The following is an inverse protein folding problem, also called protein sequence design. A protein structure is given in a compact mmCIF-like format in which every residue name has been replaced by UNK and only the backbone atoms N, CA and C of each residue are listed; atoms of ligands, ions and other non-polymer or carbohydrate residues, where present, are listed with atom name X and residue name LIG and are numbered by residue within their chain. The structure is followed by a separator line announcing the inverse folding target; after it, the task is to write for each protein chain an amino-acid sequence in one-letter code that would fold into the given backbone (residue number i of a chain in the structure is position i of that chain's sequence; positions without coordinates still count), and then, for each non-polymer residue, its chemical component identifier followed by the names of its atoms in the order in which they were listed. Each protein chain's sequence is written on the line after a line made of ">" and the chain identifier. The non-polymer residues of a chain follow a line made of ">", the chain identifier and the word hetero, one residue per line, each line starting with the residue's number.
data_IF_410589551272
#
_entry.id   IF_410589551272
#
_cell.length_a   1.000
_cell.length_b   1.000
_cell.length_c   1.000
_cell.angle_alpha   90.00
_cell.angle_beta   90.00
_cell.angle_gamma   90.00
#
_symmetry.space_group_name_H-M   'P 1'
#
loop_
_entity.id
_entity.type
_entity.pdbx_description
1 polymer ?
#
# COMPACT_ATOMS: atom_id res chain seq x y z
N UNK A 1 86.13 -27.18 15.23
CA UNK A 1 84.85 -27.12 15.32
C UNK A 1 83.58 -25.97 14.64
N UNK A 2 82.50 -26.04 14.06
CA UNK A 2 81.56 -25.71 14.17
C UNK A 2 81.66 -24.05 14.10
N UNK A 3 82.04 -23.48 13.04
CA UNK A 3 81.38 -22.52 12.03
C UNK A 3 80.58 -22.73 10.87
N UNK A 4 80.29 -23.89 10.25
CA UNK A 4 79.19 -24.04 9.73
C UNK A 4 77.64 -23.98 10.08
N UNK A 5 76.93 -23.61 8.85
CA UNK A 5 75.27 -24.04 9.23
C UNK A 5 74.72 -25.19 9.48
N UNK A 6 73.63 -25.09 10.41
CA UNK A 6 73.30 -26.18 10.12
C UNK A 6 72.75 -27.16 8.76
N UNK A 7 72.94 -28.06 8.62
CA UNK A 7 72.79 -28.97 6.79
C UNK A 7 74.14 -29.13 6.15
N UNK A 8 75.31 -27.97 6.65
CA UNK A 8 76.52 -27.82 6.14
C UNK A 8 77.48 -28.65 6.55
N UNK A 9 78.59 -29.93 5.76
CA UNK A 9 79.55 -30.35 6.00
C UNK A 9 81.23 -30.31 5.50
N UNK A 10 81.99 -30.99 5.86
CA UNK A 10 83.10 -30.72 5.10
C UNK A 10 83.64 -31.81 4.92
N UNK A 11 84.40 -32.36 3.71
CA UNK A 11 84.66 -33.29 3.67
C UNK A 11 86.09 -33.23 3.10
N UNK A 12 87.41 -33.95 3.52
CA UNK A 12 88.91 -34.15 2.82
C UNK A 12 89.11 -35.00 1.98
N UNK A 13 89.17 -34.82 0.52
CA UNK A 13 89.68 -35.63 -0.79
C UNK A 13 91.04 -36.33 -0.61
N UNK A 14 91.21 -37.14 -1.29
CA UNK A 14 92.42 -37.43 -1.47
C UNK A 14 93.81 -36.77 -2.16
N UNK A 15 93.44 -35.11 -2.23
CA UNK A 15 94.49 -34.59 -3.32
C UNK A 15 94.86 -33.52 -2.16
N UNK A 16 94.55 -33.36 -1.09
CA UNK A 16 94.82 -32.83 0.07
C UNK A 16 93.81 -31.41 0.34
N UNK A 17 92.84 -31.51 -0.67
CA UNK A 17 91.53 -30.48 -0.77
C UNK A 17 90.37 -30.69 0.29
N UNK A 18 90.30 -29.49 0.87
CA UNK A 18 89.22 -29.16 2.02
C UNK A 18 87.80 -28.45 1.29
N UNK A 19 86.72 -29.97 0.98
CA UNK A 19 85.45 -29.21 0.22
C UNK A 19 84.09 -29.16 1.56
N UNK A 20 83.75 -27.89 1.44
CA UNK A 20 82.99 -27.59 2.26
C UNK A 20 81.45 -27.55 1.38
N UNK A 21 80.54 -28.39 1.42
CA UNK A 21 79.50 -28.83 0.95
C UNK A 21 78.17 -29.22 1.92
N UNK A 22 77.10 -29.16 1.37
CA UNK A 22 75.73 -29.00 2.03
C UNK A 22 74.57 -28.02 1.69
N UNK A 23 73.04 -28.89 1.76
CA UNK A 23 72.28 -27.76 1.95
C UNK A 23 71.75 -27.21 3.44
N UNK A 24 71.20 -25.81 3.48
CA UNK A 24 70.97 -25.11 4.61
C UNK A 24 69.70 -26.00 5.25
N UNK A 25 69.80 -26.16 6.52
CA UNK A 25 68.50 -26.68 7.14
C UNK A 25 67.94 -25.39 7.55
N UNK A 26 66.40 -25.53 6.99
CA UNK A 26 65.31 -24.58 8.04
C UNK A 26 65.68 -23.97 9.66
N UNK A 27 66.44 -24.92 9.84
CA UNK A 27 67.33 -24.66 11.65
C UNK A 27 68.37 -23.33 11.16
N UNK A 28 69.32 -23.70 10.15
CA UNK A 28 69.89 -22.69 9.71
C UNK A 28 69.74 -21.11 9.72
N UNK A 29 68.60 -20.81 9.22
CA UNK A 29 68.42 -19.68 9.48
C UNK A 29 67.41 -19.52 10.96
N UNK A 30 67.97 -17.74 11.36
CA UNK A 30 67.07 -17.71 12.35
C UNK A 30 65.53 -16.65 11.60
N UNK A 31 64.74 -17.27 12.26
CA UNK A 31 63.29 -16.82 11.89
C UNK A 31 63.09 -15.21 12.15
N UNK A 32 63.74 -14.59 12.99
CA UNK A 32 63.57 -13.40 13.61
C UNK A 32 64.80 -12.38 12.72
N UNK A 33 65.49 -12.77 11.86
CA UNK A 33 66.36 -11.89 11.15
C UNK A 33 66.47 -12.86 10.13
N UNK A 34 66.33 -11.72 8.60
CA UNK A 34 66.39 -12.07 7.16
C UNK A 34 67.61 -12.80 6.95
N UNK A 35 68.85 -12.47 7.40
CA UNK A 35 70.34 -13.02 7.47
C UNK A 35 70.48 -13.62 8.50
N UNK A 36 71.17 -14.96 8.73
CA UNK A 36 72.67 -15.63 9.75
C UNK A 36 73.59 -16.00 8.93
N UNK A 37 74.60 -14.98 9.35
CA UNK A 37 75.99 -15.29 9.33
C UNK A 37 76.32 -16.14 9.83
N UNK A 38 77.11 -16.94 9.30
CA UNK A 38 77.89 -17.98 10.51
C UNK A 38 79.45 -17.68 9.42
N UNK A 39 80.28 -17.81 10.68
CA UNK A 39 81.85 -18.02 10.14
C UNK A 39 82.44 -18.98 10.72
N UNK A 40 83.34 -19.45 9.49
CA UNK A 40 84.24 -20.31 9.61
C UNK A 40 85.34 -20.66 9.68
N UNK A 41 86.29 -21.29 10.49
CA UNK A 41 87.71 -21.29 10.38
C UNK A 41 88.54 -22.58 10.01
N UNK A 42 89.26 -22.56 9.19
CA UNK A 42 90.16 -24.07 8.92
C UNK A 42 91.19 -23.79 9.22
N UNK A 43 91.88 -24.83 9.93
CA UNK A 43 93.11 -24.59 10.57
C UNK A 43 93.77 -26.02 10.10
N UNK A 44 95.14 -25.92 9.53
CA UNK A 44 95.64 -27.15 9.50
C UNK A 44 96.60 -27.53 10.49
N UNK A 45 96.69 -29.20 10.65
CA UNK A 45 96.78 -29.54 11.77
C UNK A 45 98.28 -29.68 11.55
N UNK A 46 99.32 -29.21 13.11
CA UNK A 46 100.26 -29.05 13.12
C UNK A 46 101.35 -30.09 12.94
N UNK A 47 101.92 -29.87 11.60
CA UNK A 47 103.13 -30.33 11.38
C UNK A 47 104.51 -30.14 11.85
N UNK A 48 105.28 -29.27 11.27
CA UNK A 48 106.75 -29.20 11.83
C UNK A 48 106.93 -27.61 12.15
N UNK A 49 106.06 -26.69 11.82
CA UNK A 49 106.10 -24.89 12.20
C UNK A 49 104.93 -24.57 12.84
N UNK A 50 104.18 -23.95 11.61
CA UNK A 50 103.44 -22.65 12.08
C UNK A 50 101.90 -23.58 11.62
N UNK A 51 100.70 -23.23 12.10
CA UNK A 51 99.74 -23.75 11.75
C UNK A 51 99.18 -22.40 10.74
N UNK A 52 98.38 -23.13 9.30
CA UNK A 52 98.07 -22.11 8.69
C UNK A 52 96.34 -22.26 8.96
N UNK A 53 95.83 -20.58 9.08
CA UNK A 53 94.77 -20.35 9.04
C UNK A 53 93.82 -19.42 7.96
N UNK A 54 92.64 -20.24 7.42
CA UNK A 54 91.61 -19.65 6.66
C UNK A 54 90.70 -19.52 7.28
N UNK A 55 90.20 -18.14 6.67
CA UNK A 55 88.85 -17.90 7.50
C UNK A 55 87.53 -17.28 6.44
N UNK A 56 86.30 -17.77 6.57
CA UNK A 56 85.25 -17.46 5.56
C UNK A 56 83.69 -17.45 6.05
N UNK A 57 82.77 -16.37 5.24
CA UNK A 57 81.53 -16.40 5.60
C UNK A 57 80.83 -17.16 5.28
N UNK A 58 79.46 -17.75 5.63
CA UNK A 58 78.62 -18.43 4.75
C UNK A 58 77.38 -17.89 5.14
N UNK A 59 76.19 -17.00 4.57
CA UNK A 59 75.09 -16.28 4.87
C UNK A 59 74.00 -17.36 4.63
N UNK A 60 73.38 -17.58 5.39
CA UNK A 60 71.85 -18.24 5.32
C UNK A 60 70.83 -17.15 5.34
N UNK A 61 69.94 -17.03 4.28
CA UNK A 61 68.85 -16.36 3.79
C UNK A 61 67.53 -16.86 4.32
N UNK A 62 66.26 -16.36 5.05
CA UNK A 62 65.26 -16.64 5.13
C UNK A 62 64.51 -16.74 4.01
N UNK A 63 63.85 -17.62 3.71
CA UNK A 63 62.96 -17.81 2.33
C UNK A 63 61.83 -16.83 2.70
N UNK A 64 61.14 -16.36 1.78
CA UNK A 64 59.93 -15.86 2.09
C UNK A 64 58.90 -16.84 2.52
N UNK A 65 57.58 -16.24 3.21
CA UNK A 65 56.26 -16.65 3.65
C UNK A 65 55.30 -15.59 3.46
N UNK A 66 54.46 -16.06 2.66
CA UNK A 66 52.98 -15.30 3.36
C UNK A 66 51.97 -16.12 2.92
N UNK A 67 50.92 -16.05 4.32
CA UNK A 67 49.87 -17.03 4.77
C UNK A 67 49.13 -15.78 5.13
N UNK A 68 47.12 -16.91 4.55
CA UNK A 68 46.27 -15.64 4.96
C UNK A 68 46.06 -15.76 6.56
N UNK A 69 46.17 -14.89 7.02
CA UNK A 69 45.59 -15.09 8.75
C UNK A 69 44.33 -14.87 9.22
N UNK A 70 43.69 -14.12 8.01
CA UNK A 70 42.02 -13.92 8.68
C UNK A 70 41.58 -15.30 8.28
N UNK A 71 39.69 -15.11 8.33
CA UNK A 71 39.28 -16.98 8.10
C UNK A 71 39.53 -17.19 6.79
N UNK A 72 39.41 -18.41 6.53
CA UNK A 72 40.22 -18.86 5.21
C UNK A 72 39.36 -18.56 4.11
N UNK A 73 37.59 -18.72 4.45
CA UNK A 73 36.88 -17.90 3.49
C UNK A 73 36.44 -16.41 2.89
N UNK A 74 37.47 -15.70 3.97
CA UNK A 74 37.82 -14.38 3.51
C UNK A 74 38.32 -14.10 2.25
N UNK A 75 39.54 -14.73 1.49
CA UNK A 75 39.98 -15.11 0.11
C UNK A 75 39.12 -14.93 -0.88
N UNK A 76 38.52 -15.42 -0.59
CA UNK A 76 36.74 -16.30 -1.74
C UNK A 76 35.38 -15.58 -1.32
N UNK A 77 35.40 -14.57 -1.09
CA UNK A 77 33.52 -14.17 -0.44
C UNK A 77 32.89 -14.10 -1.55
N UNK A 78 31.64 -14.03 -1.29
CA UNK A 78 30.86 -13.46 -2.30
C UNK A 78 29.80 -12.58 -1.27
N UNK A 79 30.07 -11.06 -1.73
CA UNK A 79 29.36 -9.82 -1.46
C UNK A 79 27.96 -9.31 -2.28
N UNK A 80 27.71 -8.46 -1.72
CA UNK A 80 26.37 -8.11 -1.89
C UNK A 80 27.20 -6.71 -2.71
N UNK A 81 26.81 -5.88 -3.71
CA UNK A 81 27.67 -4.45 -4.19
C UNK A 81 26.84 -3.24 -3.71
N UNK A 82 27.34 -2.23 -2.99
CA UNK A 82 27.37 -1.40 -1.88
C UNK A 82 27.02 -2.37 -0.18
N UNK A 83 27.73 -3.32 -0.15
CA UNK A 83 28.11 -3.76 1.32
C UNK A 83 29.35 -3.95 2.06
N UNK A 84 29.71 -4.09 2.89
CA UNK A 84 30.97 -3.90 3.53
C UNK A 84 31.40 -5.63 3.28
N UNK A 85 32.68 -5.86 2.58
CA UNK A 85 33.31 -6.75 2.83
C UNK A 85 34.02 -7.41 4.54
N UNK A 86 34.26 -8.20 4.42
CA UNK A 86 35.00 -8.71 5.61
C UNK A 86 36.73 -8.45 5.23
N UNK A 87 37.40 -8.08 6.39
CA UNK A 87 38.90 -7.94 5.66
C UNK A 87 39.49 -9.01 5.69
N UNK A 88 40.06 -9.18 4.14
CA UNK A 88 40.89 -9.73 4.26
C UNK A 88 42.11 -9.88 4.55
N UNK A 89 43.12 -10.20 5.64
CA UNK A 89 44.34 -10.14 6.10
C UNK A 89 45.64 -11.49 5.91
N UNK A 90 46.45 -10.61 5.05
CA UNK A 90 47.89 -11.39 5.06
C UNK A 90 48.83 -11.22 5.37
N UNK A 91 49.66 -12.50 6.02
CA UNK A 91 51.02 -12.00 6.73
C UNK A 91 52.08 -12.12 6.09
N UNK A 92 53.20 -11.87 5.50
CA UNK A 92 54.20 -11.70 5.11
C UNK A 92 55.35 -11.96 5.87
N UNK A 93 56.49 -12.46 5.76
CA UNK A 93 57.79 -12.63 6.73
C UNK A 93 59.01 -13.40 5.72
N UNK A 94 59.97 -13.51 7.08
CA UNK A 94 60.76 -14.64 6.43
C UNK A 94 61.90 -14.00 5.83
N UNK A 95 62.14 -13.51 4.15
CA UNK A 95 62.82 -13.26 3.48
C UNK A 95 62.34 -11.49 2.96
N UNK A 96 60.95 -11.89 2.84
CA UNK A 96 60.19 -10.81 2.13
C UNK A 96 60.41 -9.51 2.74
N UNK A 97 60.07 -8.53 2.13
CA UNK A 97 60.11 -7.03 2.75
C UNK A 97 59.20 -6.40 2.66
N UNK A 98 58.08 -6.84 1.52
CA UNK A 98 56.57 -6.30 1.27
C UNK A 98 56.12 -7.31 0.40
N UNK A 99 55.30 -6.68 0.01
CA UNK A 99 53.98 -7.52 -1.17
C UNK A 99 53.49 -6.74 -2.32
N UNK A 100 53.38 -7.27 -3.50
CA UNK A 100 52.85 -6.65 -4.67
C UNK A 100 51.17 -7.58 -4.06
N UNK A 101 50.55 -6.40 -4.50
CA UNK A 101 48.73 -6.54 -4.69
C UNK A 101 48.78 -6.27 -5.96
N UNK A 102 47.55 -7.13 -7.17
CA UNK A 102 47.41 -6.72 -8.25
C UNK A 102 46.00 -7.30 -8.66
N UNK A 103 44.56 -6.88 -9.05
CA UNK A 103 43.77 -7.43 -9.81
C UNK A 103 44.40 -8.22 -10.77
N UNK A 104 43.41 -9.40 -10.90
CA UNK A 104 43.98 -9.83 -12.37
C UNK A 104 42.83 -10.01 -13.09
N UNK A 105 43.20 -9.92 -14.33
CA UNK A 105 41.80 -10.28 -15.64
C UNK A 105 41.32 -8.34 -15.21
N UNK A 106 40.22 -8.69 -16.66
CA UNK A 106 39.80 -7.21 -17.29
C UNK A 106 38.72 -6.24 -15.95
N UNK A 107 38.58 -7.03 -14.35
CA UNK A 107 37.84 -6.41 -14.03
C UNK A 107 38.85 -6.08 -12.88
N UNK A 108 38.77 -4.58 -11.91
CA UNK A 108 38.95 -4.13 -11.17
C UNK A 108 38.44 -3.05 -9.58
N UNK A 109 38.51 -3.55 -8.99
CA UNK A 109 38.03 -3.05 -7.72
C UNK A 109 38.91 -1.73 -7.08
N UNK A 110 39.97 -1.23 -7.80
CA UNK A 110 40.89 -0.44 -8.31
C UNK A 110 39.89 1.04 -7.90
N UNK A 111 40.25 1.76 -6.79
CA UNK A 111 39.01 3.22 -6.71
C UNK A 111 37.11 3.06 -6.54
N UNK A 112 36.98 1.57 -5.80
CA UNK A 112 35.38 1.62 -6.57
C UNK A 112 35.66 0.35 -5.20
N UNK A 113 35.74 1.50 -3.74
CA UNK A 113 35.50 1.33 -2.70
C UNK A 113 35.72 0.25 -1.52
N UNK A 114 36.98 -0.36 -2.58
CA UNK A 114 38.13 -1.02 -2.08
C UNK A 114 39.41 -0.81 -1.64
N UNK A 115 39.89 -0.83 -0.81
CA UNK A 115 41.07 -0.63 0.00
C UNK A 115 41.95 -1.77 0.02
N UNK A 116 43.32 -2.18 -0.52
CA UNK A 116 44.47 -2.74 -1.00
C UNK A 116 45.76 -2.31 -0.26
N UNK A 117 46.23 -2.13 1.44
CA UNK A 117 47.22 -1.53 1.60
C UNK A 117 47.81 -2.47 2.73
N UNK A 118 49.34 -2.41 2.54
CA UNK A 118 50.05 -2.73 4.07
C UNK A 118 50.16 -2.03 5.05
N UNK A 119 49.62 -2.76 6.10
CA UNK A 119 49.14 -2.47 7.35
C UNK A 119 50.16 -3.18 8.55
N UNK A 120 50.68 -2.04 9.33
CA UNK A 120 51.69 -2.61 10.17
C UNK A 120 53.36 -2.78 9.44
N UNK A 121 54.28 -3.71 10.61
CA UNK A 121 55.17 -4.28 9.34
C UNK A 121 55.57 -5.53 8.98
N UNK A 122 54.81 -6.27 8.94
CA UNK A 122 54.28 -7.51 8.12
C UNK A 122 52.76 -8.06 7.81
N UNK A 123 51.94 -7.09 7.92
CA UNK A 123 50.61 -7.08 7.16
C UNK A 123 50.19 -6.49 5.94
N UNK A 124 49.43 -7.42 5.33
CA UNK A 124 49.12 -6.76 4.18
C UNK A 124 47.41 -6.81 4.38
N UNK A 125 46.31 -5.74 4.28
CA UNK A 125 44.68 -5.82 4.35
C UNK A 125 44.19 -5.66 3.07
N UNK A 126 43.15 -5.97 2.86
CA UNK A 126 41.99 -6.01 1.60
C UNK A 126 41.00 -6.09 2.61
N UNK A 127 40.13 -4.25 2.46
CA UNK A 127 39.02 -4.46 2.92
C UNK A 127 38.07 -2.83 2.20
N UNK A 128 37.07 -2.86 2.83
CA UNK A 128 35.66 -1.76 1.96
C UNK A 128 34.70 -2.46 1.70
N UNK A 129 34.00 -1.27 0.49
CA UNK A 129 32.80 -1.69 0.24
C UNK A 129 32.67 -1.36 -1.34
N UNK A 130 32.88 -2.73 -2.24
CA UNK A 130 32.46 -2.34 -3.41
C UNK A 130 31.25 -1.48 -3.80
N UNK A 131 31.36 -0.55 -5.04
CA UNK A 131 30.05 0.39 -5.06
C UNK A 131 30.88 0.29 -6.75
N UNK A 132 30.32 -0.85 -7.62
CA UNK A 132 30.37 -1.16 -8.69
C UNK A 132 29.99 -1.20 -9.34
N UNK A 133 28.19 -0.60 -9.01
CA UNK A 133 26.69 -0.83 -9.96
C UNK A 133 27.03 -2.04 -10.78
N UNK A 134 27.17 -3.54 -10.45
CA UNK A 134 27.12 -4.17 -11.41
C UNK A 134 25.60 -4.79 -11.35
N UNK A 135 25.51 -4.86 -12.55
CA UNK A 135 24.06 -5.44 -13.32
C UNK A 135 23.73 -7.14 -13.19
N UNK A 136 25.14 -7.78 -13.18
CA UNK A 136 25.14 -8.97 -13.10
C UNK A 136 26.08 -9.39 -12.38
N UNK A 137 26.38 -10.68 -11.26
CA UNK A 137 27.55 -11.19 -10.47
C UNK A 137 28.29 -11.27 -11.64
N UNK A 138 29.62 -10.23 -11.09
CA UNK A 138 31.27 -10.47 -11.53
C UNK A 138 31.76 -10.49 -10.74
N UNK A 139 33.01 -11.32 -10.89
CA UNK A 139 34.01 -12.07 -10.04
C UNK A 139 35.35 -11.48 -10.16
N UNK A 140 35.90 -10.70 -9.12
CA UNK A 140 37.20 -9.89 -8.99
C UNK A 140 38.27 -10.73 -8.39
N UNK A 141 38.93 -11.47 -9.12
CA UNK A 141 40.21 -11.94 -8.86
C UNK A 141 41.41 -11.13 -8.87
N UNK A 142 42.31 -11.63 -8.21
CA UNK A 142 43.14 -10.62 -7.64
C UNK A 142 44.58 -12.23 -7.03
N UNK A 143 45.39 -11.55 -6.91
CA UNK A 143 46.93 -11.64 -6.68
C UNK A 143 47.85 -11.02 -5.96
N UNK A 144 48.18 -11.84 -4.43
CA UNK A 144 49.28 -10.87 -3.81
C UNK A 144 50.57 -11.89 -4.03
N UNK A 145 51.59 -11.11 -3.78
CA UNK A 145 52.79 -11.61 -4.16
C UNK A 145 53.88 -11.41 -3.26
N UNK A 146 54.82 -12.29 -2.33
CA UNK A 146 55.86 -11.41 -1.56
C UNK A 146 56.76 -10.50 -2.66
N UNK A 147 57.44 -9.67 -2.45
CA UNK A 147 58.23 -9.31 -3.06
C UNK A 147 59.84 -8.40 -1.78
N UNK A 148 61.19 -8.43 -3.02
CA UNK A 148 62.57 -8.12 -1.67
C UNK A 148 62.65 -9.56 -1.27
N UNK A 149 62.86 -10.66 -1.36
CA UNK A 149 63.53 -11.75 -1.20
C UNK A 149 64.49 -11.62 -1.79
N UNK A 150 66.12 -11.97 -1.12
CA UNK A 150 66.96 -12.28 -1.71
C UNK A 150 66.89 -13.65 -2.14
N UNK A 151 66.07 -14.96 -1.45
CA UNK A 151 66.17 -15.75 -1.70
C UNK A 151 64.69 -16.13 -2.70
N UNK A 152 64.58 -16.87 -4.10
CA UNK A 152 63.86 -17.41 -5.00
C UNK A 152 63.10 -18.96 -4.90
N UNK A 153 61.77 -19.34 -5.08
CA UNK A 153 61.18 -18.25 -5.87
C UNK A 153 60.44 -17.34 -4.86
N UNK A 154 59.62 -16.12 -5.48
CA UNK A 154 58.42 -15.25 -4.26
C UNK A 154 57.61 -16.34 -4.26
N UNK A 155 56.74 -15.90 -2.73
CA UNK A 155 55.00 -16.65 -2.59
C UNK A 155 54.50 -15.99 -3.48
N UNK A 156 53.29 -16.91 -4.24
CA UNK A 156 52.21 -16.27 -5.01
C UNK A 156 50.72 -16.95 -4.34
N UNK A 157 50.06 -16.10 -3.67
CA UNK A 157 48.69 -16.79 -3.29
C UNK A 157 47.97 -15.66 -4.32
N UNK A 158 46.32 -16.58 -4.58
CA UNK A 158 45.12 -16.11 -5.23
C UNK A 158 43.77 -15.57 -4.35
N UNK A 159 43.35 -14.41 -4.74
CA UNK A 159 41.84 -15.05 -4.19
C UNK A 159 40.85 -14.24 -4.92
N UNK A 160 39.54 -13.72 -5.06
CA UNK A 160 38.74 -13.32 -5.20
C UNK A 160 37.14 -13.32 -4.70
N UNK A 161 37.12 -12.11 -5.32
CA UNK A 161 35.56 -11.64 -4.59
C UNK A 161 34.28 -11.47 -5.80
N UNK A 162 33.55 -12.11 -4.99
CA UNK A 162 32.34 -12.05 -6.11
C UNK A 162 31.24 -11.06 -5.77
N UNK A 163 30.70 -10.32 -6.68
CA UNK A 163 30.19 -9.40 -6.29
C UNK A 163 28.56 -9.19 -6.95
N UNK A 164 27.45 -9.56 -6.86
CA UNK A 164 26.21 -9.82 -6.91
C UNK A 164 25.65 -8.66 -6.80
N UNK A 165 24.36 -7.99 -7.91
CA UNK A 165 24.22 -6.91 -7.92
C UNK A 165 23.33 -6.83 -6.95
N UNK A 166 22.38 -5.60 -6.57
CA UNK A 166 21.40 -5.47 -5.68
C UNK A 166 20.01 -5.65 -6.39
N UNK A 167 19.51 -5.98 -5.87
CA UNK A 167 17.63 -6.55 -6.46
C UNK A 167 17.32 -5.16 -6.48
N UNK A 168 16.18 -4.91 -7.55
CA UNK A 168 15.49 -3.48 -8.00
C UNK A 168 14.03 -3.79 -8.38
N UNK A 169 13.24 -3.33 -8.20
CA UNK A 169 11.96 -3.65 -8.77
C UNK A 169 11.31 -1.94 -8.67
N UNK A 170 10.91 -1.31 -9.92
CA UNK A 170 10.13 -0.21 -10.24
C UNK A 170 8.71 -0.28 -11.42
N UNK A 171 7.97 0.72 -10.94
CA UNK A 171 6.95 0.99 -11.48
C UNK A 171 7.09 1.51 -13.08
N UNK A 172 6.92 0.90 -14.33
CA UNK A 172 6.99 1.08 -15.78
C UNK A 172 5.50 1.12 -16.19
N UNK A 173 4.57 1.10 -15.98
CA UNK A 173 3.05 1.68 -16.51
C UNK A 173 2.97 3.13 -15.97
N UNK A 174 1.86 3.42 -15.89
CA UNK A 174 1.57 4.59 -15.68
C UNK A 174 1.28 4.91 -13.77
N UNK A 175 1.11 5.87 -13.93
CA UNK A 175 1.63 5.99 -11.93
C UNK A 175 0.15 5.63 -11.16
N UNK A 176 -0.80 5.91 -11.89
CA UNK A 176 -2.14 5.45 -11.30
C UNK A 176 -1.99 4.24 -11.37
N UNK A 177 -1.35 3.36 -12.28
CA UNK A 177 -1.89 1.60 -12.18
C UNK A 177 -1.47 0.76 -11.30
N UNK A 178 -1.12 1.33 -10.40
CA UNK A 178 -0.23 0.54 -8.76
C UNK A 178 -1.43 1.18 -7.72
N UNK A 179 -2.42 1.94 -8.14
CA UNK A 179 -3.34 2.48 -7.05
C UNK A 179 -4.19 3.00 -8.52
N UNK A 180 -5.33 1.82 -8.34
CA UNK A 180 -6.80 1.78 -8.82
C UNK A 180 -7.87 1.69 -7.83
N UNK A 181 -9.31 2.36 -8.70
CA UNK A 181 -10.30 2.21 -8.16
C UNK A 181 -11.29 1.77 -8.91
N UNK A 182 -11.94 0.55 -8.63
CA UNK A 182 -12.81 -0.10 -9.51
C UNK A 182 -14.24 0.16 -8.64
N UNK A 183 -15.55 0.24 -8.98
CA UNK A 183 -16.74 0.34 -8.54
C UNK A 183 -17.32 -1.33 -9.21
N UNK A 184 -18.41 -1.54 -7.83
CA UNK A 184 -18.79 -2.65 -7.73
C UNK A 184 -20.24 -2.47 -8.39
N UNK A 185 -20.21 -2.50 -9.64
CA UNK A 185 -21.63 -2.43 -10.83
C UNK A 185 -22.59 -4.30 -10.98
N UNK A 186 -23.50 -4.24 -9.97
CA UNK A 186 -24.37 -5.26 -10.36
C UNK A 186 -25.46 -4.74 -10.84
N UNK A 187 -25.69 -5.10 -12.31
CA UNK A 187 -26.71 -4.19 -12.70
C UNK A 187 -27.83 -5.97 -13.25
N UNK A 188 -27.13 -6.86 -12.53
CA UNK A 188 -27.88 -8.34 -13.24
C UNK A 188 -28.35 -9.15 -11.80
N UNK A 189 -28.06 -8.94 -10.75
CA UNK A 189 -28.70 -9.47 -9.45
C UNK A 189 -28.65 -10.89 -9.75
N UNK A 190 -27.89 -12.01 -10.79
CA UNK A 190 -28.00 -12.90 -10.70
C UNK A 190 -26.59 -14.28 -10.41
N UNK A 191 -25.78 -13.00 -10.41
CA UNK A 191 -24.66 -13.84 -9.74
C UNK A 191 -23.65 -13.10 -8.51
N UNK A 192 -23.54 -14.08 -7.22
CA UNK A 192 -23.16 -13.67 -6.50
C UNK A 192 -21.20 -12.91 -6.21
N UNK A 193 -21.25 -12.54 -7.28
CA UNK A 193 -19.60 -12.28 -7.72
C UNK A 193 -19.47 -11.77 -9.27
N UNK A 194 -19.09 -10.63 -9.29
CA UNK A 194 -18.45 -9.76 -10.34
C UNK A 194 -17.19 -9.59 -10.50
N UNK A 195 -16.92 -10.14 -11.88
CA UNK A 195 -14.95 -9.66 -12.01
C UNK A 195 -14.63 -7.93 -12.69
N UNK A 196 -14.27 -7.44 -11.81
CA UNK A 196 -13.92 -5.89 -12.25
C UNK A 196 -12.59 -5.96 -12.30
N UNK A 197 -12.33 -5.34 -13.95
CA UNK A 197 -10.76 -5.57 -14.56
C UNK A 197 -10.48 -4.70 -14.11
N UNK A 198 -8.82 -4.59 -14.02
CA UNK A 198 -8.13 -3.76 -13.82
C UNK A 198 -7.18 -3.10 -14.91
N UNK A 199 -6.42 -2.19 -14.64
CA UNK A 199 -5.39 -1.80 -16.23
C UNK A 199 -4.01 -2.49 -14.99
N UNK A 200 -3.59 -3.33 -16.40
CA UNK A 200 -2.16 -3.90 -16.26
C UNK A 200 -1.47 -3.15 -15.20
N UNK A 201 -0.47 -3.88 -14.12
CA UNK A 201 0.30 -3.02 -13.32
C UNK A 201 2.04 -3.65 -13.72
N UNK A 202 2.43 -3.12 -14.57
CA UNK A 202 3.87 -3.39 -14.62
C UNK A 202 4.66 -2.84 -14.19
N UNK A 203 6.01 -3.79 -13.70
CA UNK A 203 7.37 -3.41 -13.22
C UNK A 203 8.31 -3.91 -13.63
N UNK A 204 9.40 -3.54 -13.87
CA UNK A 204 10.93 -3.86 -14.46
C UNK A 204 11.52 -4.19 -12.90
N UNK A 205 11.84 -5.20 -13.00
CA UNK A 205 13.05 -5.91 -11.97
C UNK A 205 14.26 -5.66 -13.28
N UNK A 206 15.20 -5.51 -12.23
CA UNK A 206 16.79 -6.00 -12.29
C UNK A 206 17.64 -5.93 -11.09
N UNK A 207 19.14 -6.15 -11.94
CA UNK A 207 19.96 -6.60 -10.41
C UNK A 207 20.10 -8.07 -10.30
N UNK A 208 20.03 -8.14 -9.11
CA UNK A 208 20.00 -9.34 -8.48
C UNK A 208 18.86 -10.56 -8.38
N UNK A 209 17.11 -9.71 -9.22
CA UNK A 209 16.48 -10.25 -8.48
C UNK A 209 16.05 -10.92 -10.26
N UNK A 210 16.54 -10.77 -10.88
CA UNK A 210 16.48 -11.16 -12.89
C UNK A 210 16.21 -13.16 -12.38
N UNK A 211 15.62 -13.27 -13.08
CA UNK A 211 15.28 -15.06 -13.27
C UNK A 211 15.16 -15.28 -11.81
N UNK A 212 15.35 -14.87 -10.49
CA UNK A 212 14.69 -15.18 -9.23
C UNK A 212 13.26 -15.28 -8.84
N UNK A 213 12.91 -15.92 -7.98
CA UNK A 213 11.19 -15.79 -7.34
C UNK A 213 10.82 -14.69 -7.18
N UNK A 214 9.65 -14.30 -7.02
CA UNK A 214 9.19 -13.00 -6.11
C UNK A 214 8.17 -13.74 -5.42
N UNK A 215 7.89 -12.68 -3.82
CA UNK A 215 7.16 -13.26 -3.17
C UNK A 215 5.79 -12.27 -3.23
N UNK A 216 4.54 -12.39 -3.33
CA UNK A 216 3.37 -11.28 -3.68
C UNK A 216 2.73 -11.79 -2.27
N UNK A 217 2.49 -10.68 -1.78
CA UNK A 217 0.63 -11.13 -0.78
C UNK A 217 -0.01 -9.61 -0.53
N UNK A 218 -0.80 -9.93 -0.23
CA UNK A 218 -1.68 -8.57 -0.12
C UNK A 218 -2.61 -8.46 1.35
N UNK A 219 -3.02 -7.47 1.57
CA UNK A 219 -4.27 -7.68 2.61
C UNK A 219 -4.96 -7.05 2.74
N UNK A 220 -6.33 -7.02 3.14
CA UNK A 220 -7.74 -6.33 2.91
C UNK A 220 -8.12 -5.58 4.28
N UNK A 221 -8.01 -3.88 3.68
CA UNK A 221 -8.12 -3.25 5.27
C UNK A 221 -7.45 -3.34 6.11
N UNK A 222 -6.08 -3.34 5.68
CA UNK A 222 -5.26 -3.30 6.91
C UNK A 222 -4.98 -4.87 7.86
N UNK A 223 -5.91 -5.77 7.32
CA UNK A 223 -5.99 -7.36 8.16
C UNK A 223 -4.57 -8.15 7.97
N UNK A 224 -4.31 -8.90 8.17
CA UNK A 224 -3.41 -9.90 8.18
C UNK A 224 -2.81 -9.93 6.47
N UNK A 225 -1.98 -10.71 6.68
CA UNK A 225 -1.28 -10.12 4.89
C UNK A 225 -1.70 -12.15 4.77
N UNK A 226 -2.05 -11.88 3.54
CA UNK A 226 -2.27 -13.27 3.11
C UNK A 226 -1.44 -12.93 1.41
N UNK A 227 -0.58 -14.67 1.27
CA UNK A 227 -0.10 -15.36 -0.02
C UNK A 227 -0.76 -14.74 -1.31
N UNK A 228 -0.38 -14.62 -2.26
CA UNK A 228 -0.76 -14.36 -3.80
C UNK A 228 -1.41 -12.84 -4.02
N UNK A 229 -2.62 -12.92 -5.09
CA UNK A 229 -3.27 -11.15 -4.99
C UNK A 229 -4.66 -11.99 -4.48
N UNK A 230 -5.29 -10.76 -4.73
CA UNK A 230 -6.85 -10.82 -4.43
C UNK A 230 -7.43 -11.51 -5.55
N UNK A 231 -8.45 -12.97 -5.19
CA UNK A 231 -9.10 -13.56 -6.15
C UNK A 231 -9.33 -12.65 -7.77
N UNK A 232 -9.21 -13.89 -8.79
CA UNK A 232 -9.26 -13.14 -9.95
C UNK A 232 -7.92 -12.32 -10.66
N UNK A 233 -7.06 -11.86 -9.75
CA UNK A 233 -5.88 -11.21 -10.12
C UNK A 233 -4.96 -12.62 -10.06
N UNK A 234 -3.83 -11.94 -11.34
CA UNK A 234 -2.81 -12.91 -11.43
C UNK A 234 -1.63 -12.18 -11.29
N UNK A 235 -0.22 -12.85 -11.15
CA UNK A 235 1.00 -11.93 -11.75
C UNK A 235 1.78 -13.41 -12.32
N UNK A 236 2.35 -12.25 -13.13
CA UNK A 236 2.99 -13.23 -14.69
C UNK A 236 4.51 -12.23 -14.63
N UNK A 237 5.60 -13.38 -14.50
CA UNK A 237 6.82 -12.93 -15.20
C UNK A 237 7.42 -12.89 -16.34
N UNK A 238 7.71 -12.02 -17.13
CA UNK A 238 8.37 -11.91 -18.72
C UNK A 238 9.45 -11.47 -19.03
N UNK A 239 10.45 -12.07 -18.87
CA UNK A 239 11.52 -11.44 -19.15
C UNK A 239 12.28 -10.64 -17.82
N UNK A 240 12.12 -9.12 -17.72
CA UNK A 240 12.58 -8.53 -16.53
C UNK A 240 11.49 -7.72 -16.29
N UNK A 241 10.10 -8.10 -16.66
CA UNK A 241 8.85 -7.84 -16.70
C UNK A 241 7.69 -8.62 -15.52
N UNK A 242 7.10 -7.81 -14.57
CA UNK A 242 6.46 -7.89 -13.30
C UNK A 242 5.28 -7.99 -13.82
N UNK A 243 3.92 -8.28 -14.28
CA UNK A 243 2.56 -7.89 -14.74
C UNK A 243 1.82 -8.21 -13.98
N UNK A 244 0.79 -7.48 -13.47
CA UNK A 244 -0.28 -7.97 -12.17
C UNK A 244 -1.53 -7.13 -13.75
N UNK A 245 -2.28 -8.53 -13.52
CA UNK A 245 -3.21 -8.63 -14.85
C UNK A 245 -5.07 -9.34 -14.26
N UNK A 246 -5.77 -9.14 -14.59
CA UNK A 246 -7.07 -9.60 -14.54
C UNK A 246 -8.54 -9.32 -14.06
N UNK A 247 -8.94 -9.67 -13.03
CA UNK A 247 -10.04 -8.60 -12.38
C UNK A 247 -10.57 -9.02 -11.21
N UNK A 248 -10.82 -8.30 -10.10
CA UNK A 248 -10.88 -8.59 -9.27
C UNK A 248 -12.25 -9.21 -9.30
N UNK A 249 -12.61 -10.39 -8.37
CA UNK A 249 -13.48 -11.30 -8.24
C UNK A 249 -14.05 -10.33 -6.53
N UNK A 250 -15.24 -9.77 -6.50
CA UNK A 250 -15.91 -9.09 -5.47
C UNK A 250 -16.62 -9.70 -4.87
N UNK A 251 -17.37 -9.91 -3.87
CA UNK A 251 -18.48 -10.63 -3.11
C UNK A 251 -19.14 -9.47 -3.33
N UNK A 252 -21.33 -9.75 -3.49
CA UNK A 252 -21.93 -8.96 -3.16
C UNK A 252 -22.36 -8.07 -2.07
N UNK A 253 -21.50 -9.39 -0.73
CA UNK A 253 -21.49 -8.69 0.86
C UNK A 253 -20.60 -7.78 1.07
N UNK A 254 -20.84 -6.34 0.84
CA UNK A 254 -20.00 -5.39 1.33
C UNK A 254 -20.41 -4.99 2.60
N UNK A 255 -20.36 -5.49 3.69
CA UNK A 255 -19.95 -4.71 4.83
C UNK A 255 -19.86 -2.97 5.38
N UNK A 256 -19.15 -2.75 4.60
CA UNK A 256 -18.31 -1.46 4.14
C UNK A 256 -18.55 -0.49 2.97
N UNK A 257 -18.23 0.65 2.61
CA UNK A 257 -18.65 1.68 1.69
C UNK A 257 -17.38 1.07 0.32
N UNK A 258 -16.16 0.61 1.38
CA UNK A 258 -14.90 0.37 0.20
C UNK A 258 -14.00 -0.95 0.68
N UNK A 259 -13.75 -1.88 -0.07
CA UNK A 259 -12.57 -2.19 0.38
C UNK A 259 -10.96 -2.50 -0.03
N UNK A 260 -10.09 -2.25 0.62
CA UNK A 260 -8.80 -1.70 0.33
C UNK A 260 -8.12 -2.92 -0.41
N UNK A 261 -7.14 -3.27 -0.87
CA UNK A 261 -6.48 -4.56 -1.05
C UNK A 261 -5.34 -3.89 -1.30
N UNK A 262 -4.35 -3.73 -0.73
CA UNK A 262 -2.58 -2.80 -0.54
C UNK A 262 -2.14 -4.82 -1.08
N UNK A 263 -1.49 -4.77 -1.94
CA UNK A 263 -0.36 -5.56 -2.39
C UNK A 263 1.23 -5.02 -1.87
N UNK A 264 1.63 -6.16 -1.78
CA UNK A 264 3.55 -5.72 -1.52
C UNK A 264 3.92 -7.24 -2.64
N UNK A 265 4.92 -6.85 -3.30
CA UNK A 265 6.29 -7.60 -4.12
C UNK A 265 7.08 -7.47 -3.44
N UNK A 266 8.16 -8.57 -3.26
CA UNK A 266 9.38 -8.71 -2.65
C UNK A 266 9.88 -9.44 -3.35
N UNK A 267 11.73 -8.87 -4.28
CA UNK A 267 12.39 -9.97 -4.68
C UNK A 267 12.81 -10.95 -4.16
N UNK A 268 13.84 -11.86 -4.65
CA UNK A 268 14.23 -12.69 -4.03
C UNK A 268 15.78 -13.36 -4.43
N UNK A 269 15.91 -11.80 -4.52
CA UNK A 269 17.55 -12.04 -5.53
C UNK A 269 18.50 -12.39 -4.32
N UNK A 270 20.06 -12.57 -4.54
CA UNK A 270 21.21 -13.17 -3.62
C UNK A 270 21.36 -12.04 -2.92
N UNK A 271 21.08 -10.90 -2.71
CA UNK A 271 21.13 -9.59 -2.08
C UNK A 271 19.99 -9.14 -1.50
N UNK A 272 20.25 -7.70 -0.88
CA UNK A 272 19.32 -7.14 -0.27
C UNK A 272 17.73 -7.19 -1.20
N UNK A 273 16.88 -7.97 -0.70
CA UNK A 273 15.82 -7.78 -1.49
C UNK A 273 15.15 -5.72 -1.92
N UNK A 274 14.68 -6.06 -3.14
CA UNK A 274 13.91 -4.73 -2.74
C UNK A 274 12.24 -4.80 -2.81
N UNK A 275 11.26 -4.12 -2.45
CA UNK A 275 10.11 -4.55 -1.67
C UNK A 275 9.22 -2.52 -2.49
N UNK A 276 8.39 -3.53 -3.10
CA UNK A 276 6.68 -1.86 -3.80
C UNK A 276 6.00 -2.44 -3.54
N UNK A 277 4.81 -1.45 -3.39
CA UNK A 277 3.58 -1.68 -2.82
C UNK A 277 2.64 -1.18 -3.68
N UNK A 278 1.37 -1.35 -3.99
CA UNK A 278 0.42 -0.67 -4.37
C UNK A 278 -0.50 -1.22 -3.46
N UNK A 279 -2.10 -0.40 -4.45
CA UNK A 279 -3.53 -1.59 -3.82
C UNK A 279 -4.63 -0.93 -5.01
N UNK A 280 -5.74 -1.42 -4.60
CA UNK A 280 -6.79 -1.90 -5.25
C UNK A 280 -7.75 -1.43 -4.29
N UNK A 281 -8.51 -0.02 -4.93
CA UNK A 281 -9.59 -0.03 -3.85
C UNK A 281 -11.34 -0.50 -4.43
N UNK A 282 -11.84 -1.10 -4.04
CA UNK A 282 -12.99 -1.81 -4.66
C UNK A 282 -14.59 -0.67 -3.95
N UNK A 283 -15.26 -0.14 -4.64
CA UNK A 283 -16.29 0.76 -4.09
C UNK A 283 -17.69 0.20 -4.08
N UNK A 284 -18.44 0.01 -3.13
CA UNK A 284 -19.93 -0.57 -3.57
C UNK A 284 -20.57 0.24 -4.14
N UNK A 285 -21.60 0.28 -4.76
CA UNK A 285 -22.95 0.79 -5.32
C UNK A 285 -23.24 1.45 -4.08
N UNK A 286 -23.72 2.83 -4.17
CA UNK A 286 -25.06 3.31 -3.62
C UNK A 286 -25.80 2.98 -3.70
N UNK A 287 -26.97 2.55 -2.28
CA UNK A 287 -27.98 1.50 -1.85
C UNK A 287 -28.80 2.62 -1.10
N UNK A 288 -30.25 2.71 -1.50
CA UNK A 288 -31.41 3.39 -0.51
C UNK A 288 -32.69 2.53 -0.69
N UNK A 289 -33.48 2.29 0.44
CA UNK A 289 -34.18 1.13 0.63
C UNK A 289 -35.00 2.03 1.37
N UNK A 290 -36.35 1.99 1.36
CA UNK A 290 -37.76 2.64 1.85
C UNK A 290 -38.04 1.35 2.92
N UNK A 291 -38.05 1.93 4.05
CA UNK A 291 -37.90 0.95 5.75
C UNK A 291 -38.99 1.17 6.59
N UNK A 292 -40.07 2.16 6.01
CA UNK A 292 -41.03 3.00 6.36
C UNK A 292 -42.42 2.49 5.58
N UNK A 293 -43.82 2.31 5.50
CA UNK A 293 -44.29 1.38 4.99
C UNK A 293 -44.33 1.86 3.33
N UNK A 294 -45.00 1.51 2.23
CA UNK A 294 -44.79 1.76 0.92
C UNK A 294 -46.14 3.08 0.62
N UNK A 295 -47.13 3.09 1.71
CA UNK A 295 -48.22 3.79 1.49
C UNK A 295 -47.60 5.35 2.43
N UNK A 296 -46.34 5.51 2.92
CA UNK A 296 -46.00 7.04 3.34
C UNK A 296 -45.62 7.61 2.28
N UNK A 297 -44.81 7.10 1.20
CA UNK A 297 -44.46 7.81 -0.02
C UNK A 297 -45.60 8.40 -1.03
N UNK A 298 -46.79 7.23 -0.80
CA UNK A 298 -47.78 8.04 -1.66
C UNK A 298 -48.83 8.68 -0.75
N UNK A 299 -49.07 9.35 0.09
CA UNK A 299 -50.04 9.61 1.23
C UNK A 299 -51.17 10.60 1.05
N UNK A 300 -51.70 9.51 -0.29
CA UNK A 300 -53.12 10.08 -1.03
C UNK A 300 -53.97 9.39 -0.55
N UNK A 301 -55.35 9.91 -0.44
CA UNK A 301 -56.78 9.53 -0.14
C UNK A 301 -56.73 9.06 1.12
N UNK A 302 -56.33 8.61 1.88
CA UNK A 302 -56.60 8.25 3.32
C UNK A 302 -55.62 8.65 4.35
N UNK A 303 -54.71 10.12 4.05
CA UNK A 303 -53.85 10.51 4.90
C UNK A 303 -53.73 11.68 4.02
N UNK A 304 -55.12 12.54 3.53
CA UNK A 304 -55.28 13.84 3.58
C UNK A 304 -55.43 14.53 4.14
N UNK A 305 -53.94 15.26 4.53
CA UNK A 305 -53.35 16.71 5.50
C UNK A 305 -53.60 17.83 5.09
N UNK A 306 -54.56 18.11 6.06
CA UNK A 306 -55.12 19.32 5.95
C UNK A 306 -53.42 20.55 6.06
N UNK A 307 -53.59 21.76 6.11
CA UNK A 307 -52.59 22.85 5.46
C UNK A 307 -52.87 23.51 7.18
N UNK A 308 -51.67 23.30 8.03
CA UNK A 308 -51.29 23.51 9.52
C UNK A 308 -51.94 22.82 10.24
N UNK A 309 -52.79 21.47 10.34
CA UNK A 309 -53.06 20.86 11.75
C UNK A 309 -52.30 19.41 11.67
N UNK A 310 -52.54 18.79 10.19
CA UNK A 310 -51.78 17.55 10.61
C UNK A 310 -50.10 17.27 10.38
N UNK A 311 -49.38 16.15 10.91
CA UNK A 311 -48.01 15.81 10.82
C UNK A 311 -48.40 15.03 9.50
N UNK A 312 -47.01 14.72 8.54
CA UNK A 312 -47.01 13.82 7.76
C UNK A 312 -46.81 12.23 8.23
N UNK A 313 -46.97 11.44 7.59
CA UNK A 313 -46.22 9.86 8.69
C UNK A 313 -45.15 10.08 7.77
N UNK A 314 -44.24 9.90 8.76
CA UNK A 314 -42.50 9.66 8.83
C UNK A 314 -42.29 8.56 7.31
N UNK A 315 -41.77 8.94 6.53
CA UNK A 315 -40.65 8.44 5.30
C UNK A 315 -39.27 8.01 5.94
N UNK A 316 -39.19 6.97 6.17
CA UNK A 316 -37.88 6.61 6.67
C UNK A 316 -37.23 5.91 5.43
N UNK A 317 -35.87 6.19 5.01
CA UNK A 317 -34.98 5.03 4.30
C UNK A 317 -33.95 4.75 4.86
N UNK A 318 -33.17 3.61 4.78
CA UNK A 318 -31.98 3.24 5.15
C UNK A 318 -31.12 3.28 3.59
N UNK A 319 -29.84 4.05 4.09
CA UNK A 319 -29.08 3.81 3.06
C UNK A 319 -27.57 3.53 3.47
N UNK A 320 -26.60 2.71 2.07
CA UNK A 320 -25.92 2.10 2.82
C UNK A 320 -24.76 2.08 1.44
N UNK A 321 -24.16 0.92 1.69
CA UNK A 321 -22.96 0.83 0.49
C UNK A 321 -21.92 1.69 -0.07
N UNK A 322 -22.26 2.30 -0.98
CA UNK A 322 -21.00 3.82 -1.65
C UNK A 322 -21.66 5.54 -1.07
N UNK A 323 -22.96 4.62 -1.15
CA UNK A 323 -23.36 6.37 -0.33
C UNK A 323 -23.15 7.10 1.03
N UNK A 324 -22.67 7.84 1.25
CA UNK A 324 -22.23 8.80 2.26
C UNK A 324 -23.34 9.54 2.90
N UNK A 325 -24.12 10.45 1.76
CA UNK A 325 -25.52 11.54 1.88
C UNK A 325 -26.65 10.79 1.37
N UNK A 326 -27.70 11.03 1.97
CA UNK A 326 -29.03 11.44 1.05
C UNK A 326 -29.70 13.07 1.15
N UNK A 327 -30.43 13.69 0.04
CA UNK A 327 -31.09 14.57 -0.28
C UNK A 327 -32.02 14.59 -0.71
N UNK A 328 -32.93 15.03 0.29
CA UNK A 328 -34.90 15.40 -0.57
C UNK A 328 -34.63 16.59 -1.36
N UNK A 329 -35.31 16.50 -2.52
CA UNK A 329 -35.46 17.46 -3.65
C UNK A 329 -36.69 17.18 -3.97
N UNK A 330 -37.76 18.49 -3.91
CA UNK A 330 -39.17 18.65 -4.26
C UNK A 330 -38.85 18.69 -5.48
N UNK A 331 -39.84 18.02 -6.76
CA UNK A 331 -39.91 18.04 -7.56
C UNK A 331 -40.39 19.26 -8.81
N UNK A 332 -41.22 19.53 -8.26
CA UNK A 332 -42.16 21.25 -8.64
C UNK A 332 -42.13 22.36 -7.79
N UNK A 333 -42.98 22.13 -6.36
CA UNK A 333 -42.75 22.97 -5.55
C UNK A 333 -42.36 22.38 -4.51
N UNK A 334 -41.49 23.59 -3.17
CA UNK A 334 -41.28 23.20 -1.97
C UNK A 334 -42.47 23.18 -0.99
N UNK A 335 -42.83 22.01 -0.38
CA UNK A 335 -43.72 21.12 0.76
C UNK A 335 -43.32 22.24 2.04
N UNK A 336 -43.83 23.59 2.46
CA UNK A 336 -42.96 24.24 3.45
C UNK A 336 -43.60 23.65 4.95
N UNK A 337 -42.25 23.80 5.71
CA UNK A 337 -43.43 22.63 6.91
C UNK A 337 -42.86 21.06 7.10
N UNK A 338 -41.79 20.69 5.75
CA UNK A 338 -41.97 19.57 5.57
C UNK A 338 -40.16 19.19 5.41
N UNK A 339 -39.36 18.70 5.89
CA UNK A 339 -38.28 18.53 5.33
C UNK A 339 -37.99 17.07 5.98
N UNK A 340 -36.54 16.49 5.14
CA UNK A 340 -35.18 15.27 5.47
C UNK A 340 -34.21 15.57 6.16
N UNK A 341 -34.10 14.92 6.76
CA UNK A 341 -32.69 14.69 8.11
C UNK A 341 -32.39 13.42 8.17
N UNK A 342 -30.83 12.76 8.24
CA UNK A 342 -30.18 12.35 8.64
C UNK A 342 -30.12 11.64 9.88
N UNK A 343 -31.26 10.68 10.78
CA UNK A 343 -30.66 10.93 11.78
C UNK A 343 -29.23 10.47 12.37
N UNK A 344 -29.05 11.36 13.73
CA UNK A 344 -27.30 11.47 14.19
C UNK A 344 -26.78 9.97 14.24
N UNK A 345 -25.93 9.39 13.83
CA UNK A 345 -25.23 8.09 14.45
C UNK A 345 -26.04 6.98 13.79
N UNK A 346 -26.78 6.87 12.50
CA UNK A 346 -27.45 6.03 12.04
C UNK A 346 -27.00 6.33 10.71
N UNK A 347 -27.80 5.47 9.76
CA UNK A 347 -27.64 5.48 8.37
C UNK A 347 -29.17 5.54 7.90
N UNK A 348 -30.03 6.39 8.77
CA UNK A 348 -31.45 6.38 8.65
C UNK A 348 -31.69 7.81 8.02
N UNK A 349 -32.62 8.25 6.59
CA UNK A 349 -32.86 9.40 6.60
C UNK A 349 -34.58 9.71 6.59
N UNK A 350 -35.15 10.59 7.38
CA UNK A 350 -36.28 10.61 7.70
C UNK A 350 -36.84 12.17 6.91
N UNK A 351 -38.35 11.88 6.26
CA UNK A 351 -38.67 13.33 5.93
C UNK A 351 -39.86 12.88 6.85
N UNK A 352 -39.89 14.13 7.84
CA UNK A 352 -40.77 14.64 8.74
C UNK A 352 -41.65 15.66 8.15
N UNK A 353 -42.60 16.21 9.36
CA UNK A 353 -42.91 17.51 9.67
C UNK A 353 -44.67 17.42 8.97
N UNK A 354 -44.72 18.90 9.62
CA UNK A 354 -46.68 20.03 9.10
C UNK A 354 -46.34 20.59 8.10
N UNK A 355 -47.16 20.15 6.93
CA UNK A 355 -47.42 21.21 5.83
C UNK A 355 -47.85 22.76 6.50
N UNK A 356 -47.09 23.42 5.89
CA UNK A 356 -47.32 24.82 6.30
C UNK A 356 -47.73 26.05 5.01
N UNK A 357 -47.96 25.31 4.39
CA UNK A 357 -48.53 26.17 2.20
C UNK A 357 -50.03 26.30 3.25
N UNK A 358 -50.57 27.41 1.89
CA UNK A 358 -51.39 28.01 2.53
C UNK A 358 -52.35 27.75 0.73
N UNK A 359 -52.90 26.67 0.49
CA UNK A 359 -53.54 26.31 -1.02
C UNK A 359 -54.91 26.20 -0.55
N UNK A 360 -55.75 26.39 -1.98
CA UNK A 360 -57.23 27.14 -2.29
C UNK A 360 -58.02 25.57 -3.01
N UNK A 361 -56.93 24.63 -3.38
CA UNK A 361 -57.47 23.43 -3.70
C UNK A 361 -56.16 22.25 -3.40
N UNK A 362 -57.09 21.14 -3.81
CA UNK A 362 -55.89 19.85 -3.44
C UNK A 362 -54.49 19.96 -4.18
N UNK A 363 -53.33 19.53 -3.65
CA UNK A 363 -52.19 19.93 -4.69
C UNK A 363 -51.26 19.00 -4.21
N UNK A 364 -50.68 18.53 -4.73
CA UNK A 364 -49.37 17.34 -5.13
C UNK A 364 -48.18 17.92 -4.77
N UNK A 365 -47.66 17.75 -4.24
CA UNK A 365 -46.02 17.81 -3.99
C UNK A 365 -45.15 16.59 -4.24
N UNK A 366 -45.03 16.45 -5.26
CA UNK A 366 -43.99 15.20 -5.79
C UNK A 366 -42.58 15.66 -5.29
N UNK A 367 -41.91 14.06 -4.45
CA UNK A 367 -40.06 14.60 -3.94
C UNK A 367 -39.50 13.06 -4.95
N UNK A 368 -37.99 13.78 -4.59
CA UNK A 368 -37.17 12.90 -5.04
C UNK A 368 -36.51 12.40 -3.89
N UNK A 369 -36.11 11.53 -3.67
CA UNK A 369 -34.86 11.01 -2.64
C UNK A 369 -33.55 10.57 -3.22
N UNK A 370 -32.60 11.20 -3.35
CA UNK A 370 -31.15 10.94 -3.77
C UNK A 370 -30.16 10.22 -2.69
N UNK A 371 -29.16 9.35 -3.18
CA UNK A 371 -27.79 9.00 -2.88
C UNK A 371 -27.37 10.41 -3.34
N UNK A 372 -26.38 10.53 -1.81
CA UNK A 372 -24.75 11.35 -2.79
C UNK A 372 -24.03 11.15 -2.02
N UNK A 373 -22.60 11.34 -2.55
CA UNK A 373 -20.70 10.94 -2.14
C UNK A 373 -20.97 10.05 -2.53
N UNK A 374 -20.88 9.42 -3.50
CA UNK A 374 -20.82 7.95 -3.83
C UNK A 374 -19.71 8.22 -5.04
N UNK A 375 -18.59 7.08 -4.84
CA UNK A 375 -17.64 7.08 -5.88
C UNK A 375 -17.75 6.23 -7.19
N UNK A 376 -18.86 5.59 -6.83
CA UNK A 376 -19.67 4.51 -8.08
C UNK A 376 -20.79 5.61 -8.80
N UNK A 377 -21.01 5.85 -9.87
CA UNK A 377 -22.64 6.12 -10.08
C UNK A 377 -23.38 5.09 -11.34
N UNK A 378 -24.40 4.66 -10.90
CA UNK A 378 -25.30 6.41 -11.10
C UNK A 378 -25.84 6.39 -9.38
N UNK A 379 -26.45 7.16 -9.17
CA UNK A 379 -26.69 7.89 -7.70
C UNK A 379 -28.33 6.89 -7.79
N UNK A 380 -28.77 6.44 -6.85
CA UNK A 380 -30.10 5.75 -6.45
C UNK A 380 -31.26 6.71 -6.25
N UNK A 381 -32.33 6.91 -7.02
CA UNK A 381 -33.47 8.00 -6.92
C UNK A 381 -35.05 7.08 -6.40
N UNK A 382 -35.33 7.20 -5.49
CA UNK A 382 -36.48 7.05 -5.24
C UNK A 382 -37.68 8.17 -5.60
N UNK A 383 -38.76 7.83 -5.78
CA UNK A 383 -39.82 9.04 -5.46
C UNK A 383 -40.90 8.89 -4.75
N UNK A 384 -41.45 9.76 -4.21
CA UNK A 384 -42.98 10.03 -3.95
C UNK A 384 -43.40 11.29 -4.11
N UNK A 385 -44.74 11.21 -3.62
CA UNK A 385 -46.16 12.16 -3.47
C UNK A 385 -46.81 12.55 -2.48
N UNK A 386 -46.91 14.09 -1.70
CA UNK A 386 -47.52 14.26 -0.93
C UNK A 386 -48.82 14.62 -1.12
N UNK A 387 -49.62 14.85 -1.01
CA UNK A 387 -51.02 15.40 -0.85
C UNK A 387 -51.68 15.81 -0.32
N UNK A 388 -51.78 17.20 -0.15
CA UNK A 388 -52.27 18.69 0.77
C UNK A 388 -53.42 19.17 0.57
N UNK A 389 -54.31 18.74 1.41
CA UNK A 389 -55.65 19.50 0.93
C UNK A 389 -55.84 20.54 1.45
N UNK A 390 -56.76 21.62 0.90
CA UNK A 390 -57.08 23.09 1.69
C UNK A 390 -57.84 22.56 3.10
N UNK A 391 -57.65 23.76 3.68
CA UNK A 391 -59.01 23.91 4.87
C UNK A 391 -60.07 24.20 4.13
N UNK A 392 -61.25 23.45 4.76
CA UNK A 392 -62.47 24.04 4.37
C UNK A 392 -63.10 25.05 4.91
N UNK A 393 -63.46 25.92 3.81
CA UNK A 393 -64.16 27.66 4.35
C UNK A 393 -65.69 27.49 4.47
N UNK A 394 -66.04 28.12 5.26
CA UNK A 394 -67.65 28.69 5.42
C UNK A 394 -67.90 29.67 5.85
N UNK A 395 -68.48 30.81 4.90
CA UNK A 395 -68.45 32.28 5.38
C UNK A 395 -69.59 32.58 4.80
N UNK A 396 -70.35 33.52 5.81
CA UNK A 396 -72.10 34.12 6.05
C UNK A 396 -71.50 35.22 4.35
N UNK A 397 -72.73 34.91 3.56
CA UNK A 397 -72.65 35.43 2.30
C UNK A 397 -73.93 36.58 2.45
N UNK A 398 -75.05 36.29 2.94
CA UNK A 398 -76.32 36.90 3.15
C UNK A 398 -75.60 38.14 4.42
N UNK A 399 -76.88 39.37 4.46
CA UNK A 399 -76.41 40.26 5.04
C UNK A 399 -76.41 39.78 6.77
N UNK A 400 -75.43 40.13 7.43
CA UNK A 400 -75.09 39.58 9.15
C UNK A 400 -76.44 39.93 9.82
N UNK A 401 -77.33 40.69 9.97
CA UNK A 401 -78.31 40.64 10.50
C UNK A 401 -79.01 38.93 10.31
N UNK A 402 -78.95 38.83 9.23
CA UNK A 402 -79.50 37.32 8.88
C UNK A 402 -79.52 36.12 9.83
N UNK A 403 -78.12 36.47 10.30
CA UNK A 403 -77.84 34.88 10.86
C UNK A 403 -78.58 34.96 12.66
N UNK A 404 -79.37 36.39 12.60
CA UNK A 404 -79.87 36.49 14.07
C UNK A 404 -81.42 36.71 13.97
N UNK A 405 -82.36 36.12 13.58
CA UNK A 405 -83.85 36.60 12.93
C UNK A 405 -84.57 35.83 14.57
N UNK A 406 -85.50 37.59 14.65
CA UNK A 406 -86.70 37.15 15.51
C UNK A 406 -87.65 37.27 14.48
N UNK A 407 -88.86 35.54 14.57
CA UNK A 407 -89.88 35.68 13.90
C UNK A 407 -90.87 34.82 14.67
N UNK A 408 -92.19 35.01 14.67
CA UNK A 408 -93.48 35.02 14.96
C UNK A 408 -94.42 34.53 15.01
N UNK A 409 -94.09 33.25 15.69
CA UNK A 409 -95.31 32.23 15.51
C UNK A 409 -96.16 32.32 15.06
N UNK A 410 -97.10 32.14 14.20
CA UNK A 410 -98.45 31.75 14.15
C UNK A 410 -99.77 32.68 13.19
N UNK A 411 -98.91 33.46 12.55
CA UNK A 411 -99.35 34.59 12.05
C UNK A 411 -98.70 34.04 10.26
N UNK A 412 -99.42 33.66 9.12
CA UNK A 412 -98.80 33.24 8.26
C UNK A 412 -97.81 34.43 7.06
N UNK A 413 -97.29 34.96 7.58
CA UNK A 413 -96.53 36.41 6.45
C UNK A 413 -95.21 35.94 7.42
N UNK A 414 -94.80 35.63 8.30
CA UNK A 414 -93.76 35.59 8.56
C UNK A 414 -92.58 34.48 8.02
N UNK A 415 -91.77 35.11 7.30
CA UNK A 415 -90.66 34.15 6.52
C UNK A 415 -89.42 34.12 7.41
N UNK A 416 -88.79 33.87 6.95
CA UNK A 416 -87.29 33.97 7.38
C UNK A 416 -86.36 34.22 6.40
N UNK A 417 -85.78 35.18 6.45
CA UNK A 417 -84.71 36.26 5.52
C UNK A 417 -83.44 35.06 5.35
N UNK A 418 -83.47 34.54 4.04
CA UNK A 418 -82.50 33.52 3.68
C UNK A 418 -81.17 33.77 4.02
N UNK A 419 -80.57 32.84 4.74
CA UNK A 419 -79.05 32.72 5.32
C UNK A 419 -78.55 32.41 4.41
N UNK A 420 -77.81 33.19 4.13
CA UNK A 420 -76.48 32.29 2.59
C UNK A 420 -75.44 32.15 3.32
N UNK A 421 -74.49 30.76 3.35
CA UNK A 421 -73.09 30.48 3.94
C UNK A 421 -72.67 30.21 2.20
N UNK A 422 -71.58 30.51 2.13
CA UNK A 422 -70.72 30.06 0.77
C UNK A 422 -69.72 29.25 1.48
N UNK A 423 -69.21 28.02 1.25
CA UNK A 423 -68.44 27.26 1.40
C UNK A 423 -67.29 26.98 0.19
N UNK A 424 -66.43 26.65 0.57
CA UNK A 424 -65.33 26.29 -0.40
C UNK A 424 -63.89 25.33 -0.11
N UNK A 425 -63.02 25.98 -0.69
CA UNK A 425 -61.54 25.16 -0.34
C UNK A 425 -61.77 23.55 -0.14
N UNK A 426 -62.51 23.08 -1.17
CA UNK A 426 -62.78 21.62 -1.11
C UNK A 426 -63.84 21.01 -0.78
N UNK A 427 -64.68 21.86 0.53
CA UNK A 427 -65.74 21.48 0.85
C UNK A 427 -67.22 21.49 -0.50
N UNK A 428 -68.06 20.33 -0.43
CA UNK A 428 -68.77 20.14 -1.48
C UNK A 428 -70.06 19.83 -1.31
N UNK A 429 -70.39 20.03 0.02
CA UNK A 429 -71.81 20.22 0.75
C UNK A 429 -71.87 20.43 2.23
N UNK A 430 -72.98 20.81 2.77
CA UNK A 430 -73.16 21.92 3.94
C UNK A 430 -74.45 20.91 4.64
N UNK A 431 -74.14 20.84 5.75
CA UNK A 431 -75.53 20.02 7.06
C UNK A 431 -75.55 21.01 7.85
N UNK A 432 -76.94 21.44 7.93
CA UNK A 432 -77.24 22.41 8.92
C UNK A 432 -78.84 21.55 9.76
N UNK A 433 -78.42 21.86 11.03
CA UNK A 433 -79.22 21.11 12.24
C UNK A 433 -79.87 22.62 12.83
N UNK A 434 -80.85 22.28 13.89
CA UNK A 434 -81.26 23.26 15.09
C UNK A 434 -81.69 22.44 15.77
N UNK A 435 -81.41 22.85 17.35
CA UNK A 435 -81.43 22.64 18.64
C UNK A 435 -82.34 23.58 19.30
N UNK A 436 -83.34 23.83 19.62
CA UNK A 436 -84.56 22.34 19.16
C UNK A 436 -84.51 22.58 17.57
N UNK A 437 -85.33 21.51 17.43
CA UNK A 437 -85.67 21.43 15.91
C UNK A 437 -86.45 22.19 15.36
N UNK A 438 -86.64 23.39 14.69
CA UNK A 438 -87.26 23.95 13.86
C UNK A 438 -88.13 23.77 13.15
N UNK A 439 -89.41 23.12 12.83
CA UNK A 439 -90.15 23.19 12.08
C UNK A 439 -90.50 23.74 10.70
N UNK A 440 -90.42 23.50 9.53
CA UNK A 440 -90.35 24.19 8.39
C UNK A 440 -89.00 25.11 7.88
N UNK A 441 -88.26 25.30 8.68
CA UNK A 441 -86.67 25.49 8.24
C UNK A 441 -85.66 24.48 7.87
N UNK A 442 -85.13 25.08 6.83
CA UNK A 442 -83.75 23.93 6.45
C UNK A 442 -83.35 24.44 5.60
N UNK A 443 -82.67 24.00 4.49
CA UNK A 443 -82.08 23.65 3.66
C UNK A 443 -82.62 23.84 2.09
N UNK A 444 -82.91 25.13 1.94
CA UNK A 444 -83.74 25.40 0.68
C UNK A 444 -82.89 25.36 -0.70
N UNK A 445 -81.59 25.85 -0.41
CA UNK A 445 -81.10 25.29 -1.80
C UNK A 445 -79.82 25.08 -1.42
N UNK A 446 -79.23 24.39 -1.72
CA UNK A 446 -77.62 23.80 -2.08
C UNK A 446 -77.02 23.99 -3.37
N UNK A 447 -75.96 24.46 -4.03
CA UNK A 447 -74.95 24.11 -4.39
C UNK A 447 -73.83 23.45 -4.34
N UNK A 448 -72.82 23.52 -5.53
CA UNK A 448 -71.56 23.32 -4.88
C UNK A 448 -70.47 24.29 -4.13
N UNK A 449 -70.80 25.56 -3.98
CA UNK A 449 -69.91 26.68 -3.09
C UNK A 449 -71.18 27.04 -2.49
N UNK A 450 -72.58 26.94 -2.39
CA UNK A 450 -73.30 27.81 -1.39
C UNK A 450 -74.47 26.82 -0.71
N UNK A 451 -74.98 27.19 0.17
CA UNK A 451 -75.92 26.49 0.97
C UNK A 451 -76.89 27.78 1.62
N UNK A 452 -78.32 27.79 1.09
CA UNK A 452 -79.56 28.32 1.77
C UNK A 452 -80.03 27.99 2.46
N UNK A 453 -80.35 28.36 3.38
CA UNK A 453 -81.42 28.37 4.79
C UNK A 453 -82.21 29.06 4.49
N UNK A 454 -83.87 28.82 4.82
CA UNK A 454 -84.81 29.44 4.91
C UNK A 454 -86.07 28.97 5.54
N UNK A 455 -87.32 29.25 4.99
CA UNK A 455 -88.16 28.05 5.68
C UNK A 455 -89.68 29.17 6.00
#
# INVERSE_FOLDING_TARGET
>A
QSGLPPGFGYSLTASNTIRIQGAADPAAANLASSTTRYEYRIETSPGACETAIATGTIEVRTAPTLALVSTPTTSSQIICDDTDMETIIYEFGGGARGVNFTWTGSNTLFGKGVTAIASGTNQFRIYGKPTVNVTETTIYNYQIETVGSDCTPEIVLTGSLQVNPTDSITLVSAANTASQSVCYNDTDNASNTIALPIEDVIYEIGGGAIGKSLTVTYSANGGPSINNLPTGLGVSVTGTQVIISGSIVASTTFTTPTVQYTYQIVTGGSCVSSTITGNFTVHSPPILTLTSAATTTSQVGVFALCTNLESIADITYEFYGGATDVVLEWTSSTLTGVGGAITPGTNQFVISGTPTVNITSTTDYPFEVKTNGSACAPEVVLSGTIQVKPIETLTLASDPSTKNQTICAGTGTNTLDPIIYNFGQGANSAVVSFTPALPGVGITSMSSTQVIIGG
#
